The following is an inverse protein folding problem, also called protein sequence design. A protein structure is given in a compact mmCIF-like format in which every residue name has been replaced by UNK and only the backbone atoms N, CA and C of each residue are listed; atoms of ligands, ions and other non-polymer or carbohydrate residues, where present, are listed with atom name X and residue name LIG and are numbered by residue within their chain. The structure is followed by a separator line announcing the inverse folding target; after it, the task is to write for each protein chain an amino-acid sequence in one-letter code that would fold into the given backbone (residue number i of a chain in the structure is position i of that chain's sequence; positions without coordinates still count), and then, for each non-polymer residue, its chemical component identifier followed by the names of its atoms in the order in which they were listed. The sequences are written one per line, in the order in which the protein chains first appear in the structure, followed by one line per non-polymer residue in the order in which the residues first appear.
data_IF_959681283889
#
_entry.id   IF_959681283889
#
_cell.length_a   1.000
_cell.length_b   1.000
_cell.length_c   1.000
_cell.angle_alpha   90.00
_cell.angle_beta   90.00
_cell.angle_gamma   90.00
#
_symmetry.space_group_name_H-M   'P 1'
#
loop_
_entity.id
_entity.type
_entity.pdbx_description
1 polymer ?
#
# COMPACT_ATOMS: atom_id res chain seq x y z
N UNK A 1 33.16 -9.67 5.98
CA UNK A 1 32.58 -11.12 5.82
C UNK A 1 31.06 -11.02 6.63
N UNK A 2 30.28 -10.57 6.18
CA UNK A 2 29.04 -9.97 6.10
C UNK A 2 28.38 -11.08 6.49
N UNK A 3 28.65 -12.46 5.29
CA UNK A 3 27.82 -13.31 5.12
C UNK A 3 27.69 -14.64 6.00
N UNK A 4 28.55 -14.20 7.39
CA UNK A 4 28.23 -15.39 8.66
C UNK A 4 27.42 -14.84 9.05
N UNK A 5 26.45 -13.79 9.39
CA UNK A 5 24.85 -13.32 9.60
C UNK A 5 24.06 -13.76 9.19
N UNK A 6 23.90 -14.70 7.99
CA UNK A 6 22.87 -14.92 7.63
C UNK A 6 22.33 -16.72 8.21
N UNK A 7 21.33 -17.57 8.06
CA UNK A 7 20.16 -16.22 7.60
C UNK A 7 19.58 -15.48 8.77
N UNK A 8 18.96 -14.40 8.07
CA UNK A 8 18.47 -13.37 8.95
C UNK A 8 16.80 -13.85 8.28
N UNK A 9 15.73 -13.66 9.30
CA UNK A 9 14.50 -13.73 9.15
C UNK A 9 13.66 -12.48 10.15
N UNK A 10 13.07 -12.04 9.31
CA UNK A 10 11.92 -10.69 9.57
C UNK A 10 10.85 -10.99 9.77
N UNK A 11 10.00 -11.28 11.15
CA UNK A 11 8.42 -11.76 11.03
C UNK A 11 7.97 -10.47 12.06
N UNK A 12 6.45 -10.84 11.69
CA UNK A 12 5.94 -9.89 12.55
C UNK A 12 6.20 -10.61 14.47
N UNK A 13 6.59 -9.28 15.05
CA UNK A 13 6.77 -9.45 16.35
C UNK A 13 5.36 -10.14 17.57
N UNK A 14 5.12 -10.96 18.30
CA UNK A 14 3.98 -11.61 18.97
C UNK A 14 3.25 -10.78 19.19
N UNK A 15 3.67 -9.97 19.81
CA UNK A 15 2.59 -8.43 20.72
C UNK A 15 2.21 -7.66 19.78
N UNK A 16 2.34 -7.22 18.58
CA UNK A 16 1.64 -6.72 17.79
C UNK A 16 0.63 -7.48 16.50
N UNK A 17 1.13 -9.15 16.68
CA UNK A 17 0.03 -9.85 16.50
C UNK A 17 -0.74 -9.92 17.16
N UNK A 18 -0.62 -9.98 19.10
CA UNK A 18 -1.79 -9.83 19.43
C UNK A 18 -2.86 -8.55 19.06
N UNK A 19 -2.21 -7.43 19.34
CA UNK A 19 -2.95 -5.95 19.07
C UNK A 19 -3.56 -6.28 17.98
N UNK A 20 -3.35 -6.64 16.53
CA UNK A 20 -3.56 -6.63 15.22
C UNK A 20 -5.13 -7.92 15.69
N UNK A 21 -4.90 -8.93 16.48
CA UNK A 21 -6.66 -9.73 16.68
C UNK A 21 -7.28 -8.96 17.43
N UNK A 22 -6.89 -8.33 18.38
CA UNK A 22 -7.26 -7.12 19.39
C UNK A 22 -8.35 -6.43 18.81
N UNK A 23 -7.38 -5.45 17.75
CA UNK A 23 -8.18 -4.46 17.37
C UNK A 23 -9.27 -4.63 15.94
N UNK A 24 -8.75 -5.99 15.18
CA UNK A 24 -9.44 -6.64 14.56
C UNK A 24 -11.11 -7.53 15.14
N UNK A 25 -10.55 -7.82 16.54
CA UNK A 25 -11.88 -8.56 17.25
C UNK A 25 -13.08 -7.81 17.67
N UNK A 26 -12.63 -6.45 17.93
CA UNK A 26 -13.41 -4.94 18.41
C UNK A 26 -14.13 -4.52 17.18
N UNK A 27 -13.60 -4.44 15.91
CA UNK A 27 -14.42 -4.57 14.72
C UNK A 27 -15.65 -5.25 14.63
N UNK A 28 -15.43 -6.76 14.52
CA UNK A 28 -16.35 -7.10 13.88
C UNK A 28 -17.20 -7.22 14.80
N UNK A 29 -17.42 -7.37 16.45
CA UNK A 29 -18.87 -7.51 16.63
C UNK A 29 -19.52 -6.03 16.96
N UNK A 30 -18.96 -5.28 16.22
CA UNK A 30 -20.08 -3.69 16.01
C UNK A 30 -20.60 -3.78 14.77
N UNK A 31 -19.54 -4.34 13.79
CA UNK A 31 -20.47 -4.63 12.52
C UNK A 31 -21.40 -6.07 12.49
N UNK A 32 -21.34 -6.93 13.27
CA UNK A 32 -22.13 -8.18 13.38
C UNK A 32 -23.79 -7.73 14.10
N UNK A 33 -22.99 -6.85 15.12
CA UNK A 33 -24.27 -6.28 16.13
C UNK A 33 -25.48 -5.67 15.20
N UNK A 34 -24.93 -4.74 14.31
CA UNK A 34 -25.67 -3.81 13.14
C UNK A 34 -26.13 -4.61 12.87
N UNK A 35 -25.74 -5.74 11.92
CA UNK A 35 -26.59 -6.98 11.35
C UNK A 35 -27.73 -7.10 11.96
N UNK A 36 -27.81 -7.68 13.18
CA UNK A 36 -28.28 -8.55 14.15
C UNK A 36 -29.68 -7.85 14.88
N UNK A 37 -29.28 -6.36 15.03
CA UNK A 37 -29.65 -5.38 16.19
C UNK A 37 -30.69 -4.25 15.36
N UNK A 38 -30.18 -3.99 14.22
CA UNK A 38 -30.44 -2.42 13.28
C UNK A 38 -31.14 -3.09 11.62
N UNK A 39 -30.29 -4.12 11.41
CA UNK A 39 -31.02 -4.60 10.10
C UNK A 39 -32.32 -5.66 10.09
N UNK A 40 -33.47 -5.22 9.24
CA UNK A 40 -34.46 -5.91 9.45
C UNK A 40 -34.07 -7.12 8.21
N UNK A 41 -32.85 -8.21 8.58
CA UNK A 41 -33.08 -9.19 7.92
C UNK A 41 -33.35 -10.60 7.83
N UNK A 42 -33.45 -11.35 7.20
CA UNK A 42 -34.41 -12.43 7.36
C UNK A 42 -32.97 -13.41 8.29
N UNK A 43 -33.38 -14.18 9.63
CA UNK A 43 -32.26 -14.34 9.79
C UNK A 43 -31.22 -15.61 9.31
N UNK A 44 -31.18 -16.00 8.28
CA UNK A 44 -30.09 -16.79 7.60
C UNK A 44 -29.71 -16.10 6.69
N UNK A 45 -29.61 -15.12 6.67
CA UNK A 45 -28.71 -13.62 5.59
C UNK A 45 -28.08 -13.43 6.95
N UNK A 46 -28.52 -12.79 7.89
CA UNK A 46 -27.50 -12.50 9.40
C UNK A 46 -26.77 -13.78 9.98
N UNK A 47 -26.59 -14.60 9.68
CA UNK A 47 -26.46 -15.80 10.26
C UNK A 47 -25.11 -15.92 8.66
N UNK A 48 -25.29 -16.07 8.12
CA UNK A 48 -24.41 -15.91 6.76
C UNK A 48 -23.25 -14.86 6.47
N UNK A 49 -23.75 -13.39 7.12
CA UNK A 49 -22.89 -12.29 6.56
C UNK A 49 -22.19 -12.51 7.77
N UNK A 50 -22.60 -12.93 9.07
CA UNK A 50 -21.42 -13.13 10.10
C UNK A 50 -20.60 -14.42 10.30
N UNK A 51 -20.39 -15.34 9.47
CA UNK A 51 -19.60 -16.57 9.00
C UNK A 51 -18.91 -16.30 8.29
N UNK A 52 -19.15 -15.24 7.46
CA UNK A 52 -18.97 -14.81 6.02
C UNK A 52 -17.29 -13.66 6.97
N UNK A 53 -18.15 -12.89 7.58
CA UNK A 53 -16.96 -11.95 8.30
C UNK A 53 -15.87 -12.54 9.16
N UNK A 54 -16.61 -13.29 10.00
CA UNK A 54 -15.62 -13.63 11.08
C UNK A 54 -14.44 -14.72 10.21
N UNK A 55 -15.22 -15.63 9.22
CA UNK A 55 -14.15 -16.24 8.55
C UNK A 55 -12.81 -15.62 7.51
N UNK A 56 -13.23 -14.15 7.09
CA UNK A 56 -12.38 -13.39 6.18
C UNK A 56 -11.48 -12.51 7.19
N UNK A 57 -11.39 -12.18 8.44
CA UNK A 57 -10.79 -11.63 9.30
C UNK A 57 -10.26 -12.95 9.99
N UNK A 58 -10.67 -13.59 10.13
CA UNK A 58 -9.74 -15.16 10.69
C UNK A 58 -8.31 -15.62 9.89
N UNK A 59 -8.75 -15.17 8.34
CA UNK A 59 -8.19 -15.75 7.23
C UNK A 59 -7.07 -14.91 6.89
N UNK A 60 -7.82 -13.31 7.00
CA UNK A 60 -6.53 -11.99 6.94
C UNK A 60 -5.65 -12.74 8.21
N UNK A 61 -5.77 -12.64 9.55
CA UNK A 61 -4.77 -12.78 10.31
C UNK A 61 -3.96 -13.69 10.56
N UNK A 62 -4.75 -15.07 9.72
CA UNK A 62 -4.23 -16.06 9.37
C UNK A 62 -3.01 -15.93 8.18
N UNK A 63 -2.71 -14.88 6.98
CA UNK A 63 -2.19 -14.58 6.05
C UNK A 63 -1.66 -13.26 6.17
N UNK A 64 -1.62 -12.54 7.59
CA UNK A 64 -0.66 -11.72 7.84
C UNK A 64 0.11 -12.17 8.85
N UNK A 65 0.01 -13.44 9.50
CA UNK A 65 1.24 -14.11 10.56
C UNK A 65 2.01 -14.99 9.46
N UNK A 66 2.10 -15.10 8.22
CA UNK A 66 2.28 -15.67 7.40
C UNK A 66 3.39 -14.97 6.23
N UNK A 67 3.08 -13.93 6.79
CA UNK A 67 3.89 -12.80 5.97
C UNK A 67 5.69 -12.69 6.65
N UNK A 68 6.72 -12.58 6.01
CA UNK A 68 7.96 -13.09 6.36
C UNK A 68 9.02 -12.75 5.35
N UNK A 69 9.71 -11.80 5.63
CA UNK A 69 11.14 -11.34 4.61
C UNK A 69 12.47 -12.35 5.39
N UNK A 70 12.87 -13.49 4.71
CA UNK A 70 13.84 -14.13 4.62
C UNK A 70 15.29 -14.07 4.05
N UNK A 71 16.42 -13.67 4.45
CA UNK A 71 17.44 -13.39 3.83
C UNK A 71 18.28 -14.51 3.99
N UNK A 72 18.80 -14.95 2.57
CA UNK A 72 19.68 -16.62 2.87
C UNK A 72 21.29 -16.66 2.05
N UNK A 73 21.46 -17.54 1.74
CA UNK A 73 23.12 -17.01 0.62
C UNK A 73 22.59 -16.97 -0.49
N UNK A 74 21.31 -17.43 -0.95
CA UNK A 74 20.67 -17.58 -1.98
C UNK A 74 19.83 -16.69 -2.93
N UNK A 75 19.50 -15.31 -1.63
CA UNK A 75 18.61 -14.47 -2.15
C UNK A 75 17.76 -13.80 -1.21
N UNK A 76 17.32 -13.27 -1.29
CA UNK A 76 16.06 -12.38 -0.43
C UNK A 76 14.80 -13.21 -0.91
N UNK A 77 13.55 -13.76 -0.50
CA UNK A 77 12.85 -14.59 -0.28
C UNK A 77 11.40 -13.49 0.75
N UNK A 78 11.08 -13.64 -0.05
CA UNK A 78 9.56 -12.37 0.53
C UNK A 78 8.05 -13.28 0.08
N UNK A 79 7.53 -13.34 1.27
CA UNK A 79 6.23 -14.29 1.67
C UNK A 79 5.40 -12.91 1.69
N UNK A 80 4.52 -12.59 0.60
CA UNK A 80 3.78 -11.53 0.88
C UNK A 80 2.25 -12.49 1.40
N UNK A 81 1.45 -11.40 1.31
CA UNK A 81 -0.10 -12.10 1.37
C UNK A 81 -0.62 -12.99 0.60
N UNK A 82 -0.97 -12.89 -0.33
CA UNK A 82 -0.72 -13.59 -1.69
C UNK A 82 0.15 -14.61 -2.20
N UNK A 83 1.41 -13.79 -2.57
CA UNK A 83 2.36 -14.56 -3.29
C UNK A 83 3.57 -14.98 -2.77
N UNK A 84 4.07 -16.03 -2.86
CA UNK A 84 5.93 -15.82 -2.35
C UNK A 84 6.64 -15.08 -3.62
N UNK A 85 7.30 -14.60 -3.48
CA UNK A 85 8.62 -13.84 -4.25
C UNK A 85 10.19 -14.35 -3.85
N UNK A 86 10.90 -14.92 -4.29
CA UNK A 86 12.48 -14.86 -4.39
C UNK A 86 13.05 -14.07 -5.43
N UNK A 87 13.89 -13.51 -4.71
CA UNK A 87 15.01 -12.62 -5.50
C UNK A 87 16.16 -13.13 -5.05
N UNK A 88 17.07 -13.84 -6.20
CA UNK A 88 18.87 -14.17 -6.16
C UNK A 88 19.07 -12.61 -5.73
N UNK A 89 20.62 -13.02 -5.26
CA UNK A 89 21.32 -11.59 -4.88
C UNK A 89 21.89 -11.15 -6.62
N UNK A 90 21.92 -11.91 -7.21
CA UNK A 90 22.42 -11.26 -8.56
C UNK A 90 21.38 -10.63 -9.55
N UNK A 91 20.27 -10.55 -9.25
CA UNK A 91 18.67 -9.99 -10.19
C UNK A 91 18.40 -8.51 -9.07
N UNK A 92 18.77 -8.13 -8.18
CA UNK A 92 18.69 -7.57 -6.80
C UNK A 92 19.73 -5.94 -7.66
N UNK A 93 19.00 -4.88 -7.89
CA UNK A 93 19.50 -3.95 -8.34
C UNK A 93 19.85 -2.96 -7.12
N UNK A 94 19.30 -2.78 -5.79
CA UNK A 94 19.66 -2.29 -4.82
C UNK A 94 18.68 -2.38 -3.82
N UNK A 95 18.68 -2.13 -2.68
CA UNK A 95 17.99 -2.18 -1.87
C UNK A 95 18.15 -0.76 -0.67
N UNK A 96 16.79 -0.25 -0.72
CA UNK A 96 16.77 1.13 -0.37
C UNK A 96 15.66 1.14 0.59
N UNK A 97 15.65 2.18 1.96
CA UNK A 97 14.55 2.59 2.60
C UNK A 97 13.77 3.77 2.07
N UNK A 98 12.32 3.53 2.24
CA UNK A 98 11.68 5.07 1.89
C UNK A 98 10.48 5.16 3.02
N UNK A 99 10.46 6.36 2.80
CA UNK A 99 9.39 7.16 3.97
C UNK A 99 7.45 6.39 3.00
N UNK A 100 7.35 5.87 4.21
CA UNK A 100 5.86 5.09 4.18
C UNK A 100 4.79 6.06 3.71
N UNK A 101 4.19 6.46 2.82
CA UNK A 101 3.16 7.44 2.64
C UNK A 101 1.94 6.84 3.36
N UNK A 102 1.51 6.02 4.32
CA UNK A 102 0.65 5.60 4.68
C UNK A 102 0.60 6.33 6.29
N UNK A 103 2.31 6.34 6.83
CA UNK A 103 2.56 6.75 8.04
C UNK A 103 1.54 8.18 8.71
N UNK A 104 1.05 9.03 7.56
CA UNK A 104 0.48 10.45 7.61
C UNK A 104 -0.85 10.27 8.32
N UNK A 105 -1.19 9.04 7.58
CA UNK A 105 -2.97 9.02 7.66
C UNK A 105 -2.68 7.95 9.12
N UNK A 106 -2.29 6.82 9.24
CA UNK A 106 -2.09 5.57 9.96
C UNK A 106 -1.41 5.88 11.26
N UNK A 107 -1.92 6.06 12.21
CA UNK A 107 -0.75 5.91 13.50
C UNK A 107 -0.61 5.05 14.24
N UNK A 108 -0.48 3.88 13.57
CA UNK A 108 0.35 2.43 13.82
C UNK A 108 0.78 1.92 12.65
N UNK A 109 1.38 2.76 11.47
CA UNK A 109 1.70 2.69 10.32
C UNK A 109 3.58 3.12 10.31
N UNK A 110 4.34 2.03 9.85
CA UNK A 110 5.86 2.02 10.14
C UNK A 110 6.16 3.23 9.34
N UNK A 111 7.03 4.28 10.09
CA UNK A 111 7.14 6.22 9.11
C UNK A 111 8.40 5.18 8.16
N UNK A 112 9.25 4.18 8.28
CA UNK A 112 10.23 3.81 7.10
C UNK A 112 9.94 2.48 6.69
N UNK A 113 10.16 2.02 5.62
CA UNK A 113 9.68 0.60 4.86
C UNK A 113 10.54 0.39 3.78
N UNK A 114 11.33 -0.87 3.90
CA UNK A 114 12.50 -1.33 3.17
C UNK A 114 12.04 -1.69 1.74
N UNK A 115 12.36 -1.57 0.58
CA UNK A 115 12.45 -2.07 -1.26
C UNK A 115 13.51 -2.64 -1.59
N UNK A 116 13.29 -3.52 -2.39
CA UNK A 116 14.30 -4.58 -2.68
C UNK A 116 13.80 -3.88 -4.24
N UNK A 117 15.08 -3.46 -5.49
CA UNK A 117 14.93 -3.34 -6.90
C UNK A 117 14.88 -4.42 -7.57
N UNK A 118 14.28 -5.54 -8.55
CA UNK A 118 14.66 -6.28 -9.36
C UNK A 118 15.32 -6.10 -10.38
N UNK A 119 15.96 -6.23 -10.99
CA UNK A 119 16.02 -5.95 -12.64
C UNK A 119 15.13 -5.48 -13.58
N UNK A 120 13.86 -6.19 -13.44
CA UNK A 120 12.47 -6.00 -14.13
C UNK A 120 12.16 -4.35 -13.48
N UNK A 121 13.21 -3.61 -13.32
CA UNK A 121 12.79 -2.53 -12.25
C UNK A 121 11.36 -2.49 -11.28
N UNK A 122 11.16 -3.78 -10.92
CA UNK A 122 10.11 -3.62 -9.49
C UNK A 122 10.44 -3.84 -8.66
N UNK A 123 9.85 -2.52 -7.94
CA UNK A 123 10.12 -2.51 -6.64
C UNK A 123 9.44 -3.61 -5.88
N UNK A 124 10.14 -4.62 -4.47
CA UNK A 124 9.01 -5.00 -3.79
C UNK A 124 9.50 -4.62 -2.38
N UNK A 125 8.44 -5.07 -1.76
CA UNK A 125 8.37 -4.24 -0.59
C UNK A 125 9.00 -5.48 0.45
N UNK A 126 9.95 -5.51 1.09
CA UNK A 126 10.37 -6.01 2.11
C UNK A 126 9.53 -6.62 3.41
N UNK A 127 8.20 -7.18 3.98
CA UNK A 127 7.73 -6.65 5.15
C UNK A 127 8.54 -7.15 6.15
N UNK A 128 8.58 -6.85 7.43
CA UNK A 128 8.97 -5.95 8.54
C UNK A 128 10.30 -5.78 8.79
N UNK A 129 10.87 -5.77 7.60
CA UNK A 129 12.15 -4.90 7.42
C UNK A 129 11.26 -3.20 7.32
N UNK A 130 11.26 -2.59 8.72
CA UNK A 130 10.84 -1.24 9.08
C UNK A 130 11.03 -0.88 10.61
N UNK A 131 10.91 0.59 10.75
CA UNK A 131 11.56 1.19 11.92
C UNK A 131 10.40 0.67 12.95
N UNK A 132 9.38 -0.31 13.29
CA UNK A 132 8.56 -0.63 14.39
C UNK A 132 9.55 -2.00 14.30
N UNK A 133 9.94 -3.04 13.54
CA UNK A 133 10.41 -3.91 13.67
C UNK A 133 12.33 -4.24 13.87
N UNK A 134 12.98 -3.37 13.23
CA UNK A 134 14.01 -3.09 13.00
C UNK A 134 14.79 -1.57 13.11
N UNK A 135 16.17 -1.86 13.57
CA UNK A 135 16.35 -0.63 13.11
C UNK A 135 16.71 -0.38 11.63
N UNK A 136 16.60 -0.04 10.71
CA UNK A 136 16.10 0.08 9.26
C UNK A 136 17.69 0.80 8.66
N UNK A 137 17.96 1.78 9.15
CA UNK A 137 19.58 1.96 8.43
C UNK A 137 20.28 1.07 8.91
N UNK A 138 20.54 0.81 10.07
CA UNK A 138 21.54 -0.66 9.86
C UNK A 138 21.54 -1.68 9.29
N UNK A 139 20.13 -2.13 9.63
CA UNK A 139 19.77 -3.62 8.45
C UNK A 139 20.07 -3.22 6.81
N UNK A 140 19.23 -1.90 6.26
CA UNK A 140 19.65 -1.47 4.73
C UNK A 140 21.14 -1.85 4.67
N UNK A 141 22.06 -0.88 5.53
CA UNK A 141 23.45 -0.91 4.71
C UNK A 141 24.35 -2.56 4.87
N UNK A 142 23.63 -3.37 6.43
CA UNK A 142 23.47 -4.96 6.47
C UNK A 142 23.53 -5.63 5.07
N UNK A 143 22.30 -5.20 4.62
CA UNK A 143 21.85 -6.48 3.70
C UNK A 143 22.57 -6.03 2.61
N UNK A 144 23.15 -4.40 1.96
CA UNK A 144 23.61 -3.97 0.74
C UNK A 144 25.06 -4.50 0.99
N UNK A 145 25.66 -4.40 2.32
CA UNK A 145 26.76 -5.02 1.90
C UNK A 145 26.80 -6.72 1.61
N UNK A 146 26.10 -7.55 2.32
CA UNK A 146 25.81 -8.88 2.14
C UNK A 146 25.51 -8.79 0.54
N UNK A 147 24.79 -8.27 0.01
CA UNK A 147 24.29 -8.25 -1.48
C UNK A 147 26.19 -7.63 -2.77
N UNK A 148 26.65 -6.38 -1.90
CA UNK A 148 27.88 -6.23 -2.22
C UNK A 148 28.81 -8.13 -2.31
N UNK A 149 28.59 -8.27 -1.46
CA UNK A 149 29.68 -9.80 -1.17
C UNK A 149 29.10 -10.77 -2.13
N UNK A 150 27.97 -11.24 -2.60
CA UNK A 150 26.74 -11.92 -2.94
C UNK A 150 26.16 -11.67 -4.13
N UNK A 151 26.23 -10.62 -5.28
CA UNK A 151 25.78 -10.33 -6.52
C UNK A 151 26.56 -10.74 -7.34
N UNK A 152 27.85 -11.24 -7.52
CA UNK A 152 28.43 -12.13 -8.37
C UNK A 152 29.59 -10.54 -9.07
N UNK A 153 31.51 -11.18 -9.31
CA UNK A 153 31.69 -10.45 -10.46
C UNK A 153 31.20 -10.11 -11.29
N UNK A 154 30.10 -10.84 -12.10
CA UNK A 154 29.33 -10.51 -13.46
C UNK A 154 28.35 -9.34 -13.62
N UNK A 155 27.68 -8.68 -12.10
CA UNK A 155 27.25 -8.07 -11.80
C UNK A 155 27.05 -6.43 -12.71
N UNK A 156 25.73 -6.07 -13.38
CA UNK A 156 26.26 -4.64 -14.11
C UNK A 156 25.07 -3.73 -13.57
N UNK A 157 25.15 -2.44 -13.36
CA UNK A 157 23.64 -2.45 -13.20
C UNK A 157 22.84 -1.54 -14.00
N UNK A 158 21.92 -1.98 -14.16
CA UNK A 158 20.27 -2.15 -15.46
C UNK A 158 19.93 -0.70 -15.49
N UNK A 159 20.01 0.28 -16.07
CA UNK A 159 20.12 1.38 -16.46
C UNK A 159 18.27 1.32 -16.68
N UNK A 160 17.79 0.78 -17.60
CA UNK A 160 16.50 -0.22 -17.39
C UNK A 160 15.67 0.08 -16.44
N UNK A 161 16.09 -1.03 -15.32
CA UNK A 161 15.94 -0.94 -14.47
C UNK A 161 15.34 0.50 -13.66
N UNK A 162 16.85 0.97 -13.41
CA UNK A 162 16.76 2.10 -12.55
C UNK A 162 15.50 3.63 -13.21
N UNK A 163 15.27 3.40 -14.82
CA UNK A 163 14.15 4.48 -15.22
C UNK A 163 13.37 3.83 -14.82
N UNK A 164 12.94 2.42 -15.22
CA UNK A 164 11.71 2.01 -14.97
C UNK A 164 11.31 2.03 -13.20
N UNK A 165 12.05 1.81 -12.09
CA UNK A 165 11.89 2.01 -10.84
C UNK A 165 11.14 4.08 -11.18
N UNK A 166 12.37 4.58 -11.57
CA UNK A 166 11.73 6.44 -11.53
C UNK A 166 10.42 6.82 -11.97
N UNK A 167 10.24 5.98 -13.03
CA UNK A 167 8.71 5.89 -13.46
C UNK A 167 7.69 5.48 -12.92
N UNK A 168 7.66 4.14 -12.03
CA UNK A 168 7.15 3.48 -11.03
C UNK A 168 6.68 4.29 -9.70
N UNK A 169 8.05 5.57 -9.51
CA UNK A 169 7.52 5.82 -8.16
C UNK A 169 7.08 7.32 -8.47
N UNK A 170 7.46 7.99 -10.00
CA UNK A 170 6.21 9.08 -10.21
C UNK A 170 5.11 8.84 -10.68
N UNK A 171 5.07 7.72 -11.02
CA UNK A 171 3.32 7.29 -11.15
C UNK A 171 2.58 6.70 -9.51
N UNK A 172 3.11 6.27 -9.10
CA UNK A 172 3.05 6.37 -7.49
C UNK A 172 2.15 7.36 -6.80
N UNK A 173 3.37 8.22 -6.92
CA UNK A 173 3.40 9.94 -6.56
C UNK A 173 2.21 10.87 -6.86
N UNK A 174 1.62 10.45 -8.05
CA UNK A 174 1.05 10.61 -9.34
C UNK A 174 -0.43 10.37 -8.87
N UNK A 175 -1.01 9.31 -8.40
CA UNK A 175 -1.67 8.44 -7.99
C UNK A 175 -2.06 9.23 -6.76
N UNK A 176 -0.84 8.83 -5.63
CA UNK A 176 -1.54 9.26 -4.07
C UNK A 176 -1.63 10.79 -4.53
N UNK A 177 -0.93 11.93 -5.12
CA UNK A 177 -1.57 13.00 -5.26
C UNK A 177 -3.02 13.44 -5.96
N UNK A 178 -3.20 12.73 -6.74
CA UNK A 178 -4.69 12.31 -7.56
C UNK A 178 -5.26 11.83 -5.92
N UNK A 179 -5.60 10.74 -5.64
CA UNK A 179 -6.28 10.52 -4.52
C UNK A 179 -6.61 11.80 -3.01
N UNK A 180 -5.71 12.15 -2.97
CA UNK A 180 -5.15 13.26 -2.02
C UNK A 180 -6.57 14.67 -2.55
N UNK A 181 -6.06 15.23 -3.66
CA UNK A 181 -6.98 16.01 -4.32
C UNK A 181 -7.98 15.66 -3.99
N UNK A 182 -8.61 14.50 -5.09
CA UNK A 182 -9.70 14.58 -4.98
C UNK A 182 -10.80 14.52 -3.28
N UNK A 183 -9.69 13.51 -2.59
CA UNK A 183 -10.50 13.46 -1.22
C UNK A 183 -11.13 14.56 -0.85
N UNK A 184 -10.16 15.84 -0.69
CA UNK A 184 -10.50 17.23 -0.58
C UNK A 184 -11.59 18.28 -1.82
N UNK A 185 -11.63 17.70 -2.73
CA UNK A 185 -12.86 18.30 -3.77
C UNK A 185 -14.21 17.56 -3.27
N UNK A 186 -14.44 16.65 -2.28
CA UNK A 186 -15.71 16.27 -2.28
C UNK A 186 -16.54 17.18 -1.69
N UNK A 187 -15.90 18.36 -0.75
CA UNK A 187 -16.70 19.41 -0.09
C UNK A 187 -17.10 20.63 -1.08
N UNK A 188 -16.17 21.13 -1.93
CA UNK A 188 -16.66 22.41 -3.23
C UNK A 188 -17.67 21.29 -4.38
N UNK A 189 -17.29 20.53 -4.34
CA UNK A 189 -18.13 19.63 -5.20
C UNK A 189 -19.41 19.16 -4.85
N UNK A 190 -19.62 18.93 -3.57
CA UNK A 190 -20.58 18.96 -2.72
C UNK A 190 -21.58 20.01 -2.44
N UNK A 191 -21.20 21.36 -2.26
CA UNK A 191 -21.43 22.54 -2.37
C UNK A 191 -22.28 22.84 -3.72
N UNK A 192 -20.95 22.63 -5.06
CA UNK A 192 -21.76 22.93 -6.21
C UNK A 192 -22.89 22.13 -6.88
N UNK A 193 -23.14 20.92 -6.18
CA UNK A 193 -24.26 19.84 -6.71
C UNK A 193 -25.06 20.44 -5.72
N UNK A 194 -25.18 20.73 -4.53
CA UNK A 194 -26.26 21.07 -3.96
C UNK A 194 -26.57 22.63 -4.34
N UNK A 195 -26.10 23.58 -5.09
CA UNK A 195 -25.96 25.30 -5.78
C UNK A 195 -27.84 24.59 -6.39
N UNK A 196 -28.40 24.25 -7.19
CA UNK A 196 -29.30 23.93 -7.25
C UNK A 196 -30.43 23.69 -6.82
N UNK A 197 -30.48 23.52 -5.49
CA UNK A 197 -31.64 23.52 -5.09
C UNK A 197 -32.05 24.98 -4.23
N UNK A 198 -31.16 25.81 -4.28
CA UNK A 198 -31.04 27.22 -3.43
C UNK A 198 -31.40 28.24 -4.88
N UNK A 199 -30.67 27.87 -6.18
CA UNK A 199 -30.53 29.00 -6.94
C UNK A 199 -31.48 28.07 -8.45
N UNK A 200 -32.64 28.72 -8.86
CA UNK A 200 -33.01 28.54 -10.03
C UNK A 200 -31.86 28.88 -11.19
N UNK A 201 -31.72 27.89 -12.09
CA UNK A 201 -31.11 27.83 -13.24
C UNK A 201 -31.42 27.43 -14.13
N UNK A 202 -31.17 28.06 -15.77
CA UNK A 202 -31.04 27.55 -16.96
C UNK A 202 -31.53 26.08 -17.40
N UNK A 203 -32.32 25.12 -17.78
CA UNK A 203 -32.21 23.82 -17.89
C UNK A 203 -31.02 23.27 -18.65
N UNK A 204 -29.91 23.90 -19.31
CA UNK A 204 -28.95 23.10 -19.95
C UNK A 204 -27.97 23.26 -18.63
N UNK A 205 -27.85 24.01 -17.67
CA UNK A 205 -27.35 24.50 -16.73
C UNK A 205 -27.81 23.42 -15.85
N UNK A 206 -28.93 23.33 -15.19
CA UNK A 206 -29.51 22.20 -14.77
C UNK A 206 -28.93 20.66 -14.71
N UNK A 207 -29.00 20.26 -16.13
CA UNK A 207 -28.47 19.10 -16.85
C UNK A 207 -26.75 18.81 -16.45
N UNK A 208 -25.57 19.75 -16.37
CA UNK A 208 -24.53 19.60 -15.86
C UNK A 208 -23.98 19.79 -14.93
N UNK A 209 -25.06 20.49 -13.98
CA UNK A 209 -24.75 20.42 -12.13
C UNK A 209 -25.92 19.81 -11.88
N UNK A 210 -26.02 18.45 -12.55
CA UNK A 210 -27.04 17.31 -11.74
C UNK A 210 -26.11 16.88 -10.54
N UNK A 211 -26.60 16.73 -9.75
CA UNK A 211 -25.61 15.91 -8.69
C UNK A 211 -24.52 14.72 -8.74
N UNK A 212 -25.63 13.95 -9.89
CA UNK A 212 -24.92 12.60 -10.32
C UNK A 212 -23.59 13.59 -11.19
N UNK A 213 -23.68 14.08 -12.13
CA UNK A 213 -22.76 14.35 -13.25
C UNK A 213 -21.61 15.18 -12.22
N UNK A 214 -21.78 16.46 -11.14
CA UNK A 214 -20.65 16.69 -10.96
C UNK A 214 -20.19 15.78 -9.27
N UNK A 215 -20.92 14.88 -9.04
CA UNK A 215 -20.31 14.45 -7.91
C UNK A 215 -19.24 13.25 -9.01
N UNK A 216 -20.14 12.18 -9.70
CA UNK A 216 -18.67 11.11 -10.80
C UNK A 216 -18.04 12.11 -11.52
N UNK A 217 -18.47 13.02 -12.85
CA UNK A 217 -17.73 13.38 -13.53
C UNK A 217 -16.76 14.06 -12.93
N UNK A 218 -17.00 14.47 -12.07
CA UNK A 218 -16.54 16.12 -11.13
C UNK A 218 -15.02 15.71 -10.41
N UNK A 219 -15.57 14.64 -9.96
CA UNK A 219 -14.21 14.04 -9.15
C UNK A 219 -13.15 12.75 -9.95
N UNK A 220 -13.60 12.29 -10.77
CA UNK A 220 -12.93 11.46 -11.64
C UNK A 220 -12.01 12.78 -12.66
N UNK A 221 -13.00 13.25 -12.97
CA UNK A 221 -11.69 14.71 -13.71
C UNK A 221 -10.81 15.59 -13.01
N UNK A 222 -10.82 15.99 -11.62
CA UNK A 222 -10.09 16.51 -10.30
C UNK A 222 -9.02 15.56 -10.58
N UNK A 223 -9.26 13.94 -10.05
CA UNK A 223 -8.30 12.93 -9.89
C UNK A 223 -7.48 12.90 -10.89
N UNK A 224 -7.60 12.21 -12.16
CA UNK A 224 -7.34 12.65 -13.57
C UNK A 224 -6.44 13.85 -13.65
N UNK A 225 -6.93 15.25 -13.40
CA UNK A 225 -5.53 16.51 -13.98
C UNK A 225 -4.57 16.72 -12.66
N UNK A 226 -4.96 16.45 -11.55
CA UNK A 226 -4.01 16.09 -10.79
C UNK A 226 -2.86 15.07 -10.79
N UNK A 227 -3.44 13.67 -10.85
CA UNK A 227 -2.22 12.49 -11.18
C UNK A 227 -1.61 13.05 -12.57
N UNK A 228 -2.43 13.83 -13.46
CA UNK A 228 -1.40 14.35 -14.67
C UNK A 228 -0.55 14.99 -14.66
N UNK A 229 -1.25 16.62 -13.67
CA UNK A 229 -0.05 17.38 -13.01
C UNK A 229 1.21 16.71 -12.77
N UNK A 230 1.13 16.01 -11.36
CA UNK A 230 1.71 15.58 -10.64
C UNK A 230 2.65 14.41 -11.24
N UNK A 231 2.43 13.92 -12.19
CA UNK A 231 2.77 12.98 -12.88
C UNK A 231 3.87 13.92 -14.17
N UNK A 232 3.30 15.03 -14.80
CA UNK A 232 4.58 15.36 -15.50
C UNK A 232 5.22 16.37 -14.99
N UNK A 233 4.95 16.64 -13.98
CA UNK A 233 6.64 17.36 -12.98
C UNK A 233 7.05 16.27 -12.14
N UNK A 234 7.13 15.33 -12.45
CA UNK A 234 7.92 13.79 -11.62
C UNK A 234 8.43 12.76 -12.70
N UNK A 235 8.07 12.96 -13.56
CA UNK A 235 8.81 12.54 -14.74
C UNK A 235 10.30 12.35 -14.95
N UNK A 236 11.01 11.70 -14.75
CA UNK A 236 12.48 11.31 -14.71
C UNK A 236 12.95 12.05 -16.45
N UNK A 237 13.90 12.59 -16.45
CA UNK A 237 14.66 13.47 -17.86
C UNK A 237 15.35 12.10 -18.29
N UNK A 238 14.87 11.96 -20.26
CA UNK A 238 14.99 11.00 -20.95
C UNK A 238 16.42 10.90 -20.95
#
# INVERSE_FOLDING_TARGET
MSTHRLPREYRMRPGRTTALIVSSGLAVPGAVLSVWFVGDFPGWVSVSVTVFMVSFVSWTIYRARQLATTADLKGIQVRGFFRRHRMAWEEIQGIDAAHNPSARTQSNAPYTITYAYGDDGKRRLLPYVDDLHVDVAREVRLLNEIWEELRGEGWTADATAAINVARGLARQQALMSGVGCSMFSILPLMALALLPVFVEFPEWAQSVLSPFAVLGAGWVAVFGITAWISYRRNRPAE
#
